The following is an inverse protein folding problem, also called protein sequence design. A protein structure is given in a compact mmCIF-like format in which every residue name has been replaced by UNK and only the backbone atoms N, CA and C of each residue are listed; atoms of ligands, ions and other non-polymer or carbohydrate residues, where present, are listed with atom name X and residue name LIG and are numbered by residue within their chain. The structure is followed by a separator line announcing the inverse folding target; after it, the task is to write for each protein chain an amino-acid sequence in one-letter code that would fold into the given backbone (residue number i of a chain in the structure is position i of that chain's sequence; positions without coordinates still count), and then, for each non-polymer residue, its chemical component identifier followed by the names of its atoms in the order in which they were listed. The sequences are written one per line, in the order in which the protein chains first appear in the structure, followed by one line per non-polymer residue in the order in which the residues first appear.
data_IF_404357571711
#
_entry.id   IF_404357571711
#
_cell.length_a   1.000
_cell.length_b   1.000
_cell.length_c   1.000
_cell.angle_alpha   90.00
_cell.angle_beta   90.00
_cell.angle_gamma   90.00
#
_symmetry.space_group_name_H-M   'P 1'
#
loop_
_entity.id
_entity.type
_entity.pdbx_description
1 polymer ?
#
# COMPACT_ATOMS: atom_id res chain seq x y z
N UNK A 1 -78.41 22.34 0.32
CA UNK A 1 -78.85 23.34 1.38
C UNK A 1 -77.42 23.21 2.51
N UNK A 2 -77.09 24.41 2.76
CA UNK A 2 -77.03 25.58 3.67
C UNK A 2 -76.32 25.10 4.55
N UNK A 3 -75.47 25.90 5.12
CA UNK A 3 -75.48 27.09 5.37
C UNK A 3 -74.12 27.96 6.36
N UNK A 4 -72.94 28.81 6.06
CA UNK A 4 -72.15 29.94 6.77
C UNK A 4 -73.05 30.20 7.61
N UNK A 5 -72.22 31.01 8.87
CA UNK A 5 -72.54 31.93 8.86
C UNK A 5 -70.38 32.57 9.46
N UNK A 6 -69.47 33.51 9.97
CA UNK A 6 -69.54 34.15 9.52
C UNK A 6 -69.34 35.13 11.00
N UNK A 7 -67.89 35.79 11.27
CA UNK A 7 -67.65 36.94 12.07
C UNK A 7 -66.92 36.77 13.79
N UNK A 8 -66.81 37.50 14.11
CA UNK A 8 -66.34 38.85 13.92
C UNK A 8 -65.07 39.61 14.82
N UNK A 9 -64.68 40.29 14.37
CA UNK A 9 -63.35 41.29 14.39
C UNK A 9 -63.26 41.51 16.12
N UNK A 10 -61.97 41.92 16.55
CA UNK A 10 -61.47 42.67 17.92
C UNK A 10 -60.02 42.41 18.05
N UNK A 11 -59.16 43.50 17.92
CA UNK A 11 -58.48 44.69 17.49
C UNK A 11 -58.27 45.02 19.19
N UNK A 12 -57.25 44.73 19.27
CA UNK A 12 -56.42 46.15 20.03
C UNK A 12 -54.90 46.08 20.16
N UNK A 13 -54.53 47.21 19.94
CA UNK A 13 -53.20 48.04 19.62
C UNK A 13 -52.32 47.88 21.06
N UNK A 14 -51.19 48.06 20.85
CA UNK A 14 -50.41 48.32 21.86
C UNK A 14 -48.98 48.25 21.67
N UNK A 15 -48.30 49.24 21.10
CA UNK A 15 -47.05 50.58 21.25
C UNK A 15 -45.94 49.34 21.56
N UNK A 16 -44.41 49.79 21.24
CA UNK A 16 -43.14 49.47 21.09
C UNK A 16 -42.05 48.95 22.12
N UNK A 17 -41.41 48.22 22.04
CA UNK A 17 -40.47 48.22 23.11
C UNK A 17 -38.75 48.29 22.02
N UNK A 18 -38.31 48.87 22.27
CA UNK A 18 -36.69 49.01 22.08
C UNK A 18 -35.84 47.82 21.69
N UNK A 19 -35.21 48.18 21.04
CA UNK A 19 -34.13 47.58 20.26
C UNK A 19 -33.22 47.41 21.66
N UNK A 20 -32.65 45.85 21.80
CA UNK A 20 -31.63 45.43 22.35
C UNK A 20 -30.21 45.00 20.69
N UNK A 21 -29.53 45.58 21.35
CA UNK A 21 -28.29 45.11 20.79
C UNK A 21 -27.60 44.01 20.92
N UNK A 22 -27.20 43.60 18.78
CA UNK A 22 -26.53 42.50 18.67
C UNK A 22 -25.21 42.35 19.51
N UNK A 23 -25.09 41.53 20.60
CA UNK A 23 -23.71 41.50 20.97
C UNK A 23 -22.96 40.41 19.92
N UNK A 24 -21.39 41.24 19.28
CA UNK A 24 -20.61 40.57 18.94
C UNK A 24 -19.96 39.18 19.06
N UNK A 25 -19.23 38.37 18.49
CA UNK A 25 -18.99 37.39 19.23
C UNK A 25 -17.45 37.44 19.23
N UNK A 26 -17.02 37.14 20.54
CA UNK A 26 -16.13 37.55 21.45
C UNK A 26 -14.58 37.09 20.52
N UNK A 27 -14.12 38.07 20.16
CA UNK A 27 -12.17 37.97 19.43
C UNK A 27 -11.68 36.73 20.35
N UNK A 28 -11.21 35.15 19.89
CA UNK A 28 -10.34 34.87 20.61
C UNK A 28 -8.95 35.49 19.93
N UNK A 29 -8.27 36.30 20.86
CA UNK A 29 -7.02 36.66 21.05
C UNK A 29 -6.26 34.80 21.28
N UNK A 30 -5.37 34.65 19.61
CA UNK A 30 -4.31 33.90 19.50
C UNK A 30 -3.29 34.49 19.63
N UNK A 31 -2.95 33.36 21.37
CA UNK A 31 -1.87 33.96 21.70
C UNK A 31 -0.78 32.39 21.40
N UNK A 32 0.12 33.44 20.79
CA UNK A 32 1.35 32.83 20.04
C UNK A 32 2.03 32.33 20.77
N UNK A 33 2.22 30.99 21.47
CA UNK A 33 3.05 30.57 21.74
C UNK A 33 4.39 30.33 20.87
N UNK A 34 5.19 30.84 20.75
CA UNK A 34 6.72 30.15 20.25
C UNK A 34 7.22 28.81 20.95
N UNK A 35 7.03 27.83 20.52
CA UNK A 35 7.76 26.78 21.01
C UNK A 35 8.58 26.68 19.84
N UNK A 36 9.77 27.44 19.84
CA UNK A 36 10.76 26.85 18.53
C UNK A 36 11.49 25.92 18.93
N UNK A 37 11.34 24.44 18.46
CA UNK A 37 12.17 23.69 18.23
C UNK A 37 12.33 23.49 16.78
N UNK A 38 12.67 24.11 16.06
CA UNK A 38 13.25 23.32 14.95
C UNK A 38 13.83 21.94 14.62
N UNK A 39 12.62 20.44 14.81
CA UNK A 39 13.24 19.63 14.05
C UNK A 39 12.26 19.09 12.79
N UNK A 40 12.61 19.68 11.72
CA UNK A 40 12.69 18.88 10.24
C UNK A 40 12.92 17.86 10.49
N UNK A 41 12.94 16.45 11.12
CA UNK A 41 12.58 15.38 10.09
C UNK A 41 12.23 15.22 8.67
N UNK A 42 12.98 15.39 7.96
CA UNK A 42 12.43 15.08 6.89
C UNK A 42 12.20 13.85 6.34
N UNK A 43 10.76 13.36 6.28
CA UNK A 43 9.95 12.27 6.41
C UNK A 43 11.00 11.53 4.90
N UNK A 44 11.96 10.66 5.89
CA UNK A 44 12.66 9.72 5.15
C UNK A 44 11.68 8.58 3.92
N UNK A 45 11.46 9.58 2.75
CA UNK A 45 10.77 8.25 2.10
C UNK A 45 11.56 7.34 1.66
N UNK A 46 10.97 5.81 1.75
CA UNK A 46 11.42 5.05 0.82
C UNK A 46 11.50 5.20 -0.57
N UNK A 47 13.11 5.26 -1.28
CA UNK A 47 13.18 5.22 -2.58
C UNK A 47 13.68 3.77 -3.28
N UNK A 48 12.80 3.27 -4.24
CA UNK A 48 13.44 2.26 -4.63
C UNK A 48 13.62 2.45 -6.49
N UNK A 49 14.85 2.98 -6.32
CA UNK A 49 15.91 3.20 -7.59
C UNK A 49 16.77 2.35 -8.11
N UNK A 50 16.73 1.03 -7.22
CA UNK A 50 17.78 0.23 -8.09
C UNK A 50 16.82 -1.08 -7.94
N UNK A 51 16.63 -1.36 -9.44
CA UNK A 51 15.31 -2.21 -9.59
C UNK A 51 15.91 -3.91 -9.48
N UNK A 52 17.62 -4.04 -9.94
CA UNK A 52 18.52 -5.15 -9.97
C UNK A 52 18.58 -5.58 -8.31
N UNK A 53 18.85 -4.23 -7.35
CA UNK A 53 19.28 -4.66 -5.98
C UNK A 53 17.80 -5.08 -5.44
N UNK A 54 16.72 -4.90 -5.78
CA UNK A 54 15.46 -4.70 -5.46
C UNK A 54 15.02 -6.41 -5.47
N UNK A 55 15.61 -6.69 -6.78
CA UNK A 55 15.05 -7.77 -7.42
C UNK A 55 15.92 -9.05 -6.55
N UNK A 56 17.13 -9.13 -6.19
CA UNK A 56 18.08 -9.97 -5.04
C UNK A 56 17.62 -9.97 -4.08
N UNK A 57 16.76 -8.87 -3.58
CA UNK A 57 16.64 -8.75 -2.11
C UNK A 57 15.12 -9.75 -2.06
N UNK A 58 14.45 -8.66 -2.70
CA UNK A 58 12.67 -9.19 -2.57
C UNK A 58 12.22 -10.07 -4.00
N UNK A 59 13.00 -9.99 -4.91
CA UNK A 59 12.32 -10.71 -6.28
C UNK A 59 12.07 -12.22 -6.00
N UNK A 60 12.67 -12.91 -5.15
CA UNK A 60 12.35 -14.41 -5.01
C UNK A 60 11.38 -14.57 -3.97
N UNK A 61 10.83 -13.69 -3.09
CA UNK A 61 9.81 -13.09 -1.98
C UNK A 61 8.64 -13.16 -2.43
N UNK A 62 8.97 -11.84 -3.17
CA UNK A 62 7.38 -11.43 -4.38
C UNK A 62 6.80 -12.41 -5.03
N UNK A 63 8.13 -13.22 -5.97
CA UNK A 63 7.80 -13.86 -7.12
C UNK A 63 6.90 -15.00 -6.44
N UNK A 64 7.26 -16.01 -5.21
CA UNK A 64 6.85 -16.83 -4.28
C UNK A 64 5.52 -16.94 -4.23
N UNK A 65 5.12 -15.03 -3.38
CA UNK A 65 4.10 -14.68 -2.98
C UNK A 65 2.87 -14.71 -4.10
N UNK A 66 3.40 -14.26 -4.90
CA UNK A 66 2.34 -13.90 -6.36
C UNK A 66 2.67 -15.31 -7.17
N UNK A 67 2.96 -15.99 -7.54
CA UNK A 67 2.45 -17.38 -8.06
C UNK A 67 1.62 -17.98 -6.94
N UNK A 68 1.37 -18.19 -5.26
CA UNK A 68 0.18 -18.46 -4.69
C UNK A 68 -0.78 -17.58 -4.62
N UNK A 69 -0.75 -16.17 -4.81
CA UNK A 69 -1.99 -15.36 -5.32
C UNK A 69 -2.67 -15.73 -6.27
N UNK A 70 -1.75 -15.84 -7.37
CA UNK A 70 -2.51 -15.80 -9.06
C UNK A 70 -2.86 -17.39 -9.05
N UNK A 71 -2.46 -18.02 -8.23
CA UNK A 71 -3.06 -19.36 -8.08
C UNK A 71 -4.91 -19.40 -7.45
N UNK A 72 -4.66 -18.51 -6.08
CA UNK A 72 -5.52 -18.27 -5.78
C UNK A 72 -6.77 -17.55 -6.64
N UNK A 73 -6.34 -16.36 -6.99
CA UNK A 73 -7.49 -15.98 -8.17
C UNK A 73 -7.77 -16.75 -9.37
N UNK A 74 -7.62 -17.62 -9.66
CA UNK A 74 -7.54 -18.57 -10.73
C UNK A 74 -7.90 -17.86 -11.53
N UNK A 75 -7.86 -16.74 -12.25
CA UNK A 75 -8.22 -15.58 -13.22
C UNK A 75 -8.23 -16.45 -15.12
N UNK A 76 -9.52 -16.25 -15.47
CA UNK A 76 -9.44 -16.33 -16.73
C UNK A 76 -8.40 -16.03 -17.55
N UNK A 77 -8.53 -16.50 -18.83
CA UNK A 77 -7.01 -16.54 -19.54
C UNK A 77 -7.83 -15.41 -20.90
N UNK A 78 -6.89 -14.74 -21.24
CA UNK A 78 -7.35 -13.69 -22.43
C UNK A 78 -7.30 -12.02 -21.36
N UNK A 79 -7.75 -11.83 -20.52
CA UNK A 79 -7.50 -10.47 -19.42
C UNK A 79 -6.77 -9.51 -20.32
N UNK A 80 -7.52 -8.25 -20.01
CA UNK A 80 -6.62 -7.13 -20.31
C UNK A 80 -6.33 -6.60 -18.75
N UNK A 81 -5.50 -6.51 -18.39
CA UNK A 81 -4.54 -6.17 -17.37
C UNK A 81 -4.09 -5.15 -16.51
N UNK A 82 -4.68 -4.13 -15.76
CA UNK A 82 -3.69 -3.02 -15.07
C UNK A 82 -2.98 -3.73 -13.85
N UNK A 83 -1.31 -3.72 -14.04
CA UNK A 83 -0.57 -3.56 -12.86
C UNK A 83 -0.23 -2.21 -12.38
N UNK A 84 -0.80 -1.94 -11.05
CA UNK A 84 -0.71 -0.65 -10.44
C UNK A 84 0.29 -0.63 -9.53
N UNK A 85 1.47 0.21 -9.41
CA UNK A 85 3.10 0.22 -8.65
C UNK A 85 3.77 -1.03 -9.30
N UNK A 86 3.91 -1.06 -10.87
CA UNK A 86 4.85 -2.42 -10.90
C UNK A 86 5.83 -2.52 -10.74
N UNK A 87 6.48 -0.76 -10.54
CA UNK A 87 8.25 -1.33 -10.05
C UNK A 87 8.75 -1.88 -11.23
N UNK A 88 9.73 -2.30 -11.33
CA UNK A 88 10.40 -3.24 -11.89
C UNK A 88 10.36 -4.39 -13.09
N UNK A 89 8.12 -4.37 -12.80
CA UNK A 89 7.90 -5.26 -13.74
C UNK A 89 7.48 -7.31 -12.95
N UNK A 90 7.96 -7.41 -12.23
CA UNK A 90 8.75 -8.65 -11.58
C UNK A 90 7.32 -9.17 -11.18
N UNK A 91 6.19 -8.63 -11.22
CA UNK A 91 4.61 -9.09 -10.86
C UNK A 91 3.98 -8.91 -12.34
N UNK A 92 4.47 -8.10 -13.35
CA UNK A 92 3.81 -8.15 -14.62
C UNK A 92 4.24 -8.98 -15.01
N UNK A 93 6.05 -9.28 -15.30
CA UNK A 93 6.16 -10.87 -15.75
C UNK A 93 5.54 -11.90 -15.50
N UNK A 94 5.09 -12.00 -14.21
CA UNK A 94 4.49 -13.33 -13.34
C UNK A 94 3.13 -13.16 -14.40
N UNK A 95 2.78 -12.62 -14.54
CA UNK A 95 1.00 -12.08 -15.17
C UNK A 95 1.00 -12.80 -16.37
N UNK A 96 2.29 -12.22 -16.95
CA UNK A 96 2.40 -12.59 -18.76
C UNK A 96 2.38 -14.32 -18.77
N UNK A 97 3.11 -14.97 -17.74
CA UNK A 97 4.03 -16.15 -17.99
C UNK A 97 3.00 -17.33 -17.27
N UNK A 98 2.05 -16.27 -16.27
CA UNK A 98 1.17 -17.63 -15.82
C UNK A 98 -0.36 -17.56 -16.39
N UNK A 99 -0.45 -16.02 -16.74
CA UNK A 99 -2.36 -15.89 -17.31
C UNK A 99 -2.60 -15.70 -18.80
N UNK A 100 -1.70 -15.58 -19.69
CA UNK A 100 -1.53 -15.83 -20.85
C UNK A 100 -2.32 -14.34 -21.15
N UNK A 101 -2.49 -13.17 -20.64
CA UNK A 101 -3.31 -11.90 -20.73
C UNK A 101 -3.33 -12.01 -21.90
N UNK A 102 -4.56 -10.95 -22.85
CA UNK A 102 -4.48 -10.17 -23.87
C UNK A 102 -3.79 -8.96 -23.84
N UNK A 103 -3.30 -8.39 -23.00
CA UNK A 103 -3.21 -6.92 -22.74
C UNK A 103 -2.38 -6.84 -21.07
N UNK A 104 -1.15 -6.18 -21.13
CA UNK A 104 -0.59 -5.68 -19.74
C UNK A 104 -0.23 -4.28 -19.99
N UNK A 105 -1.12 -3.67 -19.33
CA UNK A 105 -0.65 -2.33 -18.92
C UNK A 105 -0.13 -2.39 -17.57
N UNK A 106 1.39 -1.74 -16.92
CA UNK A 106 2.52 -1.54 -15.58
C UNK A 106 1.89 -0.13 -15.96
N UNK A 107 1.81 0.80 -14.37
CA UNK A 107 2.29 2.18 -14.27
C UNK A 107 3.00 2.09 -12.90
N UNK A 108 3.84 3.17 -12.97
CA UNK A 108 4.70 3.36 -11.67
C UNK A 108 5.19 4.71 -11.43
N UNK A 109 5.64 5.29 -10.23
CA UNK A 109 5.64 6.69 -10.06
C UNK A 109 7.65 6.58 -10.74
N UNK A 110 7.99 5.34 -10.38
CA UNK A 110 9.72 5.72 -10.81
C UNK A 110 9.97 5.13 -11.92
N UNK A 111 10.67 6.18 -13.15
CA UNK A 111 11.00 5.54 -14.16
C UNK A 111 12.10 4.97 -14.42
N UNK A 112 12.93 5.18 -13.37
CA UNK A 112 13.82 4.42 -13.02
C UNK A 112 13.88 2.75 -13.09
N UNK A 113 12.49 2.51 -11.98
CA UNK A 113 12.10 1.36 -12.27
C UNK A 113 11.05 0.65 -13.48
N UNK A 114 10.82 1.65 -14.08
CA UNK A 114 10.32 1.19 -15.57
C UNK A 114 11.03 1.15 -16.65
N UNK A 115 12.52 1.91 -16.61
CA UNK A 115 13.39 1.50 -17.11
C UNK A 115 14.06 0.10 -17.37
N UNK A 116 14.16 -0.47 -16.14
CA UNK A 116 14.33 -1.53 -15.66
C UNK A 116 13.41 -2.28 -16.33
N UNK A 117 11.74 -2.49 -15.92
CA UNK A 117 10.80 -3.32 -16.49
C UNK A 117 10.78 -3.65 -17.71
N UNK A 118 11.28 -2.26 -19.10
CA UNK A 118 11.00 -2.73 -20.56
C UNK A 118 12.15 -3.61 -20.84
N UNK A 119 13.10 -3.85 -19.93
CA UNK A 119 14.46 -4.71 -19.94
C UNK A 119 14.08 -6.27 -19.92
N UNK A 120 12.58 -6.46 -19.39
CA UNK A 120 12.32 -8.05 -18.88
C UNK A 120 12.08 -8.43 -20.23
N UNK A 121 11.59 -9.75 -20.21
CA UNK A 121 11.01 -10.65 -21.49
C UNK A 121 9.82 -10.10 -21.63
N UNK A 122 8.64 -10.16 -20.36
CA UNK A 122 7.58 -9.62 -20.44
C UNK A 122 7.33 -8.51 -20.81
N UNK A 123 7.96 -7.47 -21.36
CA UNK A 123 7.98 -6.16 -22.28
C UNK A 123 7.53 -6.54 -23.72
N UNK A 124 7.49 -7.44 -24.08
CA UNK A 124 6.81 -7.70 -25.74
C UNK A 124 5.30 -7.38 -25.35
N UNK A 125 4.72 -7.72 -24.10
CA UNK A 125 3.49 -7.72 -24.11
C UNK A 125 3.09 -7.33 -23.33
N UNK A 126 3.66 -6.08 -22.74
CA UNK A 126 3.28 -5.26 -21.59
C UNK A 126 3.75 -3.78 -22.32
N UNK A 127 3.00 -2.97 -21.88
CA UNK A 127 3.20 -1.55 -21.79
C UNK A 127 3.34 -0.81 -20.77
N UNK A 128 4.57 0.32 -20.53
CA UNK A 128 4.92 0.65 -19.52
C UNK A 128 4.78 2.53 -19.08
N UNK A 129 3.78 3.06 -18.00
CA UNK A 129 3.92 4.06 -18.13
C UNK A 129 3.91 4.75 -16.82
N UNK A 130 4.52 5.39 -16.90
CA UNK A 130 4.96 6.45 -15.34
C UNK A 130 3.56 7.33 -15.22
N UNK A 131 3.38 7.09 -13.87
CA UNK A 131 1.83 8.00 -13.12
C UNK A 131 1.76 7.26 -11.88
N UNK A 132 0.56 8.29 -11.52
CA UNK A 132 -0.02 7.96 -10.05
C UNK A 132 -0.93 7.08 -9.53
N UNK A 133 -0.74 6.00 -9.29
CA UNK A 133 -2.02 5.35 -8.38
C UNK A 133 -3.68 5.65 -8.60
N UNK A 134 -3.07 6.80 -7.72
CA UNK A 134 -4.24 7.95 -7.74
C UNK A 134 -4.91 8.28 -8.60
N UNK A 135 -4.58 8.86 -9.45
CA UNK A 135 -4.71 9.38 -10.59
C UNK A 135 -4.36 8.77 -11.88
N UNK A 136 -5.38 7.54 -12.07
CA UNK A 136 -4.77 6.53 -13.43
C UNK A 136 -5.07 7.26 -14.83
N UNK A 137 -4.01 7.45 -15.63
CA UNK A 137 -4.08 7.79 -16.98
C UNK A 137 -5.05 6.97 -18.27
N UNK A 138 -6.01 6.29 -17.61
CA UNK A 138 -6.68 5.97 -18.20
C UNK A 138 -8.19 5.41 -18.33
N UNK A 139 -8.90 5.70 -19.27
CA UNK A 139 -10.42 5.57 -19.48
C UNK A 139 -11.03 4.58 -18.49
N UNK A 140 -12.50 5.03 -18.08
CA UNK A 140 -13.29 4.26 -16.91
C UNK A 140 -13.33 2.96 -17.79
N UNK A 141 -13.47 2.02 -17.38
CA UNK A 141 -13.71 0.59 -17.50
C UNK A 141 -12.93 0.02 -18.75
N UNK A 142 -12.08 0.26 -19.11
CA UNK A 142 -11.03 -0.07 -19.65
C UNK A 142 -10.34 -1.62 -19.88
N UNK A 143 -9.83 -2.55 -18.37
CA UNK A 143 -9.39 -3.65 -18.55
C UNK A 143 -10.85 -4.64 -17.27
N UNK A 144 -10.35 -5.48 -17.96
CA UNK A 144 -10.66 -6.77 -17.09
C UNK A 144 -10.26 -7.03 -15.51
N UNK A 145 -9.11 -6.77 -15.21
CA UNK A 145 -8.75 -7.00 -13.81
C UNK A 145 -7.59 -5.43 -13.52
N UNK A 146 -7.66 -5.22 -12.34
CA UNK A 146 -6.51 -4.60 -11.85
C UNK A 146 -6.24 -4.80 -10.64
N UNK A 147 -4.70 -4.52 -10.32
CA UNK A 147 -3.93 -4.87 -9.56
C UNK A 147 -2.99 -4.34 -9.04
N UNK A 148 -2.63 -4.46 -7.52
CA UNK A 148 -1.69 -4.02 -6.64
C UNK A 148 -0.55 -4.61 -5.94
N UNK A 149 0.35 -5.12 -6.79
CA UNK A 149 1.17 -6.23 -6.01
C UNK A 149 2.32 -5.66 -5.11
N UNK A 150 1.94 -5.89 -3.93
CA UNK A 150 3.10 -5.47 -2.96
C UNK A 150 2.87 -3.81 -2.59
N UNK A 151 1.74 -2.91 -2.90
CA UNK A 151 2.35 -1.48 -3.18
C UNK A 151 1.60 -0.83 -2.30
N UNK A 152 0.12 -1.32 -2.31
CA UNK A 152 -0.99 -0.20 -1.43
C UNK A 152 -0.45 0.41 -0.18
N UNK A 153 0.43 -0.15 0.83
CA UNK A 153 1.58 0.72 1.74
C UNK A 153 1.59 2.09 1.41
N UNK A 154 2.17 1.82 0.35
CA UNK A 154 2.84 3.34 -0.17
C UNK A 154 2.21 4.00 -0.85
N UNK A 155 1.15 3.98 -0.90
CA UNK A 155 -0.20 5.00 -1.97
C UNK A 155 -0.24 6.10 -0.74
N UNK A 156 -0.50 6.88 -0.67
CA UNK A 156 -0.30 7.77 0.55
C UNK A 156 -2.16 8.04 0.45
N UNK A 157 -3.22 8.13 -0.17
CA UNK A 157 -4.41 7.82 -0.68
C UNK A 157 -4.76 6.38 -0.15
N UNK A 158 -4.88 5.06 0.04
CA UNK A 158 -5.50 4.19 -0.58
C UNK A 158 -6.31 3.75 -0.97
N UNK A 159 -7.56 4.31 -0.45
CA UNK A 159 -9.00 4.75 -0.37
C UNK A 159 -9.34 4.89 -2.26
N UNK A 160 -8.52 6.36 -2.42
CA UNK A 160 -8.34 7.04 -3.88
C UNK A 160 -7.71 6.41 -4.83
N UNK A 161 -6.83 5.28 -4.22
CA UNK A 161 -5.84 4.44 -5.29
C UNK A 161 -7.20 3.30 -5.36
N UNK A 162 -8.15 2.43 -4.34
CA UNK A 162 -8.60 1.60 -4.47
C UNK A 162 -9.64 2.08 -5.63
N UNK A 163 -10.26 3.46 -5.52
CA UNK A 163 -11.26 3.97 -6.04
C UNK A 163 -10.90 4.25 -8.11
N UNK A 164 -9.83 4.05 -7.91
CA UNK A 164 -9.15 4.42 -9.43
C UNK A 164 -9.19 2.73 -9.72
N UNK A 165 -8.81 2.09 -9.30
CA UNK A 165 -8.99 0.54 -9.55
C UNK A 165 -10.28 0.18 -10.08
N UNK A 166 -11.06 0.46 -9.26
CA UNK A 166 -12.74 0.35 -9.75
C UNK A 166 -13.09 1.03 -10.91
N UNK A 167 -12.42 2.57 -10.75
CA UNK A 167 -12.99 2.86 -11.86
C UNK A 167 -12.73 3.01 -13.45
N UNK A 168 -11.15 1.98 -13.18
CA UNK A 168 -10.86 1.28 -14.85
C UNK A 168 -11.25 0.16 -14.98
N UNK A 169 -11.42 -0.34 -14.22
CA UNK A 169 -11.99 -2.08 -14.34
C UNK A 169 -13.83 -2.25 -15.16
N UNK A 170 -13.80 -3.10 -15.88
CA UNK A 170 -14.96 -3.05 -16.62
C UNK A 170 -15.82 -3.75 -15.40
N UNK A 171 -17.42 -3.42 -15.30
CA UNK A 171 -18.59 -3.98 -14.42
C UNK A 171 -18.18 -5.70 -14.76
N UNK A 172 -18.61 -6.23 -13.42
CA UNK A 172 -18.38 -7.60 -13.48
C UNK A 172 -16.43 -8.23 -13.39
N UNK A 173 -15.60 -6.81 -13.61
CA UNK A 173 -14.37 -7.23 -13.47
C UNK A 173 -13.36 -7.50 -12.39
N UNK A 174 -12.70 -8.16 -11.76
CA UNK A 174 -11.70 -8.41 -10.61
C UNK A 174 -10.67 -6.71 -10.38
N UNK A 175 -10.98 -6.70 -8.95
CA UNK A 175 -9.89 -5.51 -8.58
C UNK A 175 -9.31 -6.54 -7.51
N UNK A 176 -8.04 -6.61 -7.24
CA UNK A 176 -7.35 -7.68 -6.43
C UNK A 176 -6.22 -7.04 -6.26
N UNK A 177 -5.72 -7.62 -4.66
CA UNK A 177 -4.01 -7.15 -4.12
C UNK A 177 -3.95 -7.97 -3.25
N UNK A 178 -1.83 -7.76 -3.21
CA UNK A 178 -1.46 -8.57 -1.88
C UNK A 178 -0.38 -7.74 -1.08
N UNK A 179 -0.30 -7.51 -0.12
CA UNK A 179 0.45 -6.88 0.60
C UNK A 179 1.18 -7.56 1.79
N UNK A 180 2.60 -7.40 2.04
CA UNK A 180 3.40 -8.11 3.09
C UNK A 180 2.48 -7.55 4.45
N UNK A 181 2.09 -8.32 5.55
CA UNK A 181 1.61 -8.25 6.39
C UNK A 181 2.89 -7.56 7.19
N UNK A 182 2.68 -5.84 7.42
CA UNK A 182 4.08 -5.13 7.82
C UNK A 182 3.49 -4.84 9.22
N UNK A 183 2.32 -5.19 10.03
CA UNK A 183 1.71 -4.72 10.73
C UNK A 183 2.08 -5.51 11.75
N UNK A 184 1.90 -6.69 11.15
CA UNK A 184 1.83 -8.01 12.14
C UNK A 184 3.46 -8.69 12.71
N UNK A 185 4.14 -7.64 12.14
CA UNK A 185 5.57 -7.96 11.66
C UNK A 185 5.70 -9.27 11.36
N UNK A 186 5.19 -9.88 10.30
CA UNK A 186 5.67 -10.71 9.40
C UNK A 186 5.91 -10.54 7.63
N UNK A 187 6.56 -9.35 7.31
CA UNK A 187 7.37 -8.91 6.14
C UNK A 187 8.42 -9.79 6.26
N UNK A 188 9.32 -9.66 4.86
CA UNK A 188 10.52 -10.54 4.96
C UNK A 188 11.83 -9.61 5.93
N UNK A 189 11.81 -8.49 5.94
CA UNK A 189 12.40 -7.87 6.52
C UNK A 189 12.65 -7.62 8.36
N UNK A 190 11.06 -8.06 8.60
CA UNK A 190 10.73 -8.28 9.92
C UNK A 190 12.36 -8.79 11.18
N UNK A 191 12.59 -9.46 10.77
CA UNK A 191 13.67 -9.81 11.53
C UNK A 191 14.83 -8.88 11.80
N UNK A 192 15.16 -7.98 11.10
CA UNK A 192 15.91 -6.93 10.78
C UNK A 192 15.64 -5.76 11.86
N UNK A 193 13.88 -5.23 11.08
CA UNK A 193 13.02 -4.72 12.05
C UNK A 193 12.89 -4.25 13.31
N UNK A 194 12.33 -6.26 13.93
CA UNK A 194 12.31 -6.15 15.10
C UNK A 194 13.48 -5.83 16.36
N UNK A 195 14.45 -6.01 15.86
CA UNK A 195 15.55 -5.67 16.24
C UNK A 195 16.17 -4.19 16.48
N UNK A 196 16.08 -3.84 15.21
CA UNK A 196 16.66 -2.22 15.30
C UNK A 196 15.28 -1.29 16.29
N UNK A 197 14.21 -2.04 16.18
CA UNK A 197 13.32 -1.08 17.18
C UNK A 197 13.23 -1.84 18.33
N UNK A 198 14.01 -2.92 18.93
CA UNK A 198 13.73 -3.59 20.81
C UNK A 198 15.54 -2.74 20.62
N UNK A 199 16.43 -1.89 20.12
CA UNK A 199 17.31 -1.03 20.40
C UNK A 199 16.84 0.32 20.61
N UNK A 200 15.36 0.58 20.70
CA UNK A 200 14.82 2.34 20.58
C UNK A 200 15.16 3.15 19.21
N UNK A 201 15.29 2.19 18.47
CA UNK A 201 15.89 3.47 17.47
C UNK A 201 14.37 3.15 16.23
N UNK A 202 13.93 3.90 15.84
CA UNK A 202 12.67 3.81 14.74
C UNK A 202 12.83 3.55 13.34
N UNK A 203 12.91 2.57 12.47
CA UNK A 203 13.25 2.49 11.32
C UNK A 203 12.26 2.83 10.40
N UNK A 204 12.96 3.19 8.95
CA UNK A 204 12.23 3.79 8.31
C UNK A 204 10.90 3.22 7.72
N UNK A 205 9.71 2.90 7.89
CA UNK A 205 8.46 2.66 7.35
C UNK A 205 7.81 3.03 6.59
N UNK A 206 6.98 2.49 5.64
CA UNK A 206 5.78 2.94 4.24
C UNK A 206 4.67 3.83 5.28
N UNK A 207 4.31 4.71 4.57
CA UNK A 207 3.15 5.81 5.35
C UNK A 207 1.84 4.98 5.78
N UNK A 208 1.71 4.32 5.08
CA UNK A 208 0.81 3.82 5.31
C UNK A 208 0.57 2.20 5.70
N UNK A 209 1.49 2.00 6.49
CA UNK A 209 1.78 0.25 7.45
C UNK A 209 0.20 -0.53 7.91
N UNK A 210 -0.46 0.62 8.27
CA UNK A 210 -2.08 -0.22 8.13
C UNK A 210 -3.02 -0.34 7.65
N UNK A 211 -2.74 -0.22 6.07
CA UNK A 211 -3.61 -0.88 5.00
C UNK A 211 -2.77 -2.25 4.68
N UNK A 212 -2.03 -2.65 5.34
CA UNK A 212 -1.29 -3.98 5.58
C UNK A 212 -2.33 -5.56 6.25
N UNK A 213 -2.57 -4.79 7.03
CA UNK A 213 -3.69 -5.28 7.72
C UNK A 213 -4.85 -6.40 6.97
N UNK A 214 -5.09 -7.09 7.33
CA UNK A 214 -6.15 -7.62 6.80
C UNK A 214 -7.52 -7.41 7.05
N UNK A 215 -7.70 -7.01 8.19
CA UNK A 215 -8.77 -6.08 7.72
C UNK A 215 -9.27 -4.73 7.50
N UNK A 216 -8.03 -4.28 7.15
CA UNK A 216 -7.96 -2.70 6.65
C UNK A 216 -8.11 -3.19 4.98
N UNK A 217 -7.56 -4.07 4.43
CA UNK A 217 -7.29 -4.62 2.76
C UNK A 217 -8.87 -4.70 2.62
N UNK A 218 -10.15 -5.86 3.83
CA UNK A 218 -10.70 -6.05 3.79
C UNK A 218 -11.89 -4.73 3.36
N UNK A 219 -12.22 -3.83 4.73
CA UNK A 219 -13.03 -2.59 4.53
C UNK A 219 -12.11 -1.57 3.25
N UNK A 220 -11.25 -1.39 3.27
CA UNK A 220 -11.18 -0.72 1.82
C UNK A 220 -11.56 -1.01 0.76
N UNK A 221 -11.95 -2.57 0.46
CA UNK A 221 -12.89 -3.31 -1.01
C UNK A 221 -14.11 -2.97 -0.56
N UNK A 222 -14.63 -3.32 0.47
CA UNK A 222 -16.30 -2.83 0.71
C UNK A 222 -16.72 -1.61 0.91
N UNK A 223 -15.89 -0.80 1.42
CA UNK A 223 -15.81 1.04 0.78
C UNK A 223 -16.07 0.97 -0.17
N UNK A 224 -15.55 0.51 -0.82
CA UNK A 224 -15.08 0.74 -2.46
C UNK A 224 -16.12 0.45 -3.24
N UNK A 225 -17.09 -0.47 -2.47
CA UNK A 225 -18.63 -0.56 -3.30
C UNK A 225 -18.05 -2.13 -4.29
N UNK A 226 -16.78 -2.98 -3.74
CA UNK A 226 -16.93 -4.01 -4.57
C UNK A 226 -17.80 -5.57 -3.94
N UNK A 227 -18.15 -5.96 -4.99
CA UNK A 227 -19.00 -7.73 -4.31
C UNK A 227 -18.02 -8.50 -4.62
N UNK A 228 -18.25 -9.67 -3.42
CA UNK A 228 -17.63 -10.96 -3.36
C UNK A 228 -16.74 -10.44 -2.82
N UNK A 229 -16.01 -10.04 -1.72
CA UNK A 229 -14.77 -9.78 -1.30
C UNK A 229 -14.66 -10.56 -0.41
N UNK A 230 -13.53 -11.31 -1.12
CA UNK A 230 -12.46 -12.17 -0.22
C UNK A 230 -11.24 -11.86 0.00
N UNK A 231 -10.51 -12.73 1.36
CA UNK A 231 -9.33 -12.30 2.04
C UNK A 231 -8.82 -13.37 2.34
N UNK A 232 -7.47 -14.16 1.98
CA UNK A 232 -6.38 -15.08 2.31
C UNK A 232 -5.24 -14.76 2.75
N UNK A 233 -4.56 -15.24 3.83
CA UNK A 233 -3.49 -15.32 3.89
C UNK A 233 -2.33 -16.01 3.21
N UNK A 234 -1.13 -15.56 3.01
CA UNK A 234 -0.22 -16.54 1.62
C UNK A 234 1.01 -16.30 2.35
N UNK A 235 1.77 -17.77 3.30
CA UNK A 235 2.53 -17.53 3.59
C UNK A 235 3.90 -18.24 2.49
N UNK A 236 4.97 -17.97 2.66
CA UNK A 236 6.06 -17.96 2.17
C UNK A 236 7.29 -18.30 2.45
N UNK A 237 8.38 -19.64 2.09
CA UNK A 237 9.76 -19.45 3.04
C UNK A 237 10.15 -19.03 1.92
N UNK A 238 11.74 -18.51 2.15
CA UNK A 238 12.92 -18.57 2.18
C UNK A 238 14.50 -19.27 2.56
N UNK A 239 15.28 -19.52 1.92
CA UNK A 239 16.49 -20.38 2.98
C UNK A 239 17.74 -19.13 2.03
N UNK A 240 18.29 -19.38 2.92
CA UNK A 240 19.93 -18.29 2.62
C UNK A 240 21.15 -19.39 2.78
N UNK A 241 21.74 -19.33 2.11
CA UNK A 241 23.22 -19.98 2.33
C UNK A 241 23.69 -20.53 3.72
N UNK A 242 23.81 -18.53 4.48
CA UNK A 242 24.32 -18.82 5.83
C UNK A 242 23.83 -17.42 6.15
N UNK A 243 24.33 -16.87 7.16
CA UNK A 243 24.01 -15.51 7.92
C UNK A 243 24.35 -14.69 7.23
N UNK A 244 25.88 -14.19 6.53
CA UNK A 244 26.12 -13.62 5.70
C UNK A 244 25.60 -13.46 4.58
N UNK A 245 25.43 -14.59 3.72
CA UNK A 245 24.11 -14.31 3.03
C UNK A 245 23.12 -13.55 3.34
N UNK A 246 22.52 -14.14 3.93
CA UNK A 246 21.06 -13.31 4.54
C UNK A 246 21.23 -11.85 4.71
N UNK A 247 22.04 -11.37 5.88
CA UNK A 247 22.45 -9.92 6.00
C UNK A 247 22.66 -9.45 4.51
N UNK A 248 24.23 -9.52 3.91
CA UNK A 248 24.41 -9.11 2.58
C UNK A 248 22.90 -8.65 1.65
N UNK A 249 22.27 -9.70 1.81
CA UNK A 249 20.93 -9.57 0.54
C UNK A 249 20.19 -8.40 1.21
N UNK A 250 19.59 -8.04 3.08
CA UNK A 250 18.76 -7.71 3.08
C UNK A 250 18.84 -6.28 3.56
N UNK A 251 20.39 -6.14 4.22
CA UNK A 251 20.82 -5.01 4.29
C UNK A 251 21.25 -3.38 3.31
N UNK A 252 21.23 -3.89 1.93
CA UNK A 252 21.23 -3.44 1.00
C UNK A 252 19.16 -2.99 0.63
N UNK A 253 18.81 -2.68 0.97
CA UNK A 253 17.41 -2.65 1.20
C UNK A 253 16.75 -1.40 1.47
N UNK A 254 16.04 -0.26 0.38
CA UNK A 254 16.11 1.08 0.83
C UNK A 254 15.39 1.39 2.16
N UNK A 255 14.79 0.50 2.55
CA UNK A 255 14.14 0.57 3.90
C UNK A 255 14.88 0.48 5.13
N UNK A 256 15.78 -0.11 4.84
CA UNK A 256 16.98 -0.51 6.04
C UNK A 256 18.26 0.10 6.22
N UNK A 257 18.79 0.11 4.93
CA UNK A 257 20.03 1.08 4.34
C UNK A 257 19.65 2.18 4.87
N UNK A 258 19.20 3.57 5.22
CA UNK A 258 18.95 4.65 5.66
C UNK A 258 19.79 4.84 7.34
N UNK A 259 18.53 3.78 7.94
CA UNK A 259 18.60 3.62 9.17
C UNK A 259 19.99 3.11 9.72
N UNK A 260 20.52 2.05 8.91
CA UNK A 260 21.71 1.31 9.74
C UNK A 260 22.57 1.92 9.06
N UNK A 261 23.07 2.85 8.15
CA UNK A 261 24.01 3.66 7.76
C UNK A 261 24.09 4.85 9.09
N UNK A 262 23.38 5.44 9.52
CA UNK A 262 22.77 6.42 10.44
C UNK A 262 23.35 5.64 11.76
N UNK A 263 23.67 4.27 11.87
CA UNK A 263 23.72 3.83 13.25
C UNK A 263 25.46 3.86 13.40
N UNK A 264 26.02 3.78 14.89
CA UNK A 264 27.21 4.02 15.35
C UNK A 264 28.01 2.40 15.33
N UNK A 265 28.81 1.92 14.33
CA UNK A 265 29.60 0.88 14.47
C UNK A 265 29.17 -0.08 15.64
N UNK A 266 29.48 0.25 16.58
CA UNK A 266 28.99 -1.00 18.04
C UNK A 266 27.85 -1.33 18.10
N UNK A 267 26.82 -0.28 17.26
CA UNK A 267 25.13 -0.38 17.54
C UNK A 267 24.92 -1.38 16.19
N UNK A 268 25.82 -1.01 15.03
CA UNK A 268 25.42 -1.95 13.94
C UNK A 268 25.94 -3.73 14.37
N UNK A 269 26.81 -3.73 15.24
CA UNK A 269 27.43 -5.07 15.21
C UNK A 269 26.78 -5.80 16.40
N UNK A 270 25.93 -5.27 17.94
CA UNK A 270 24.76 -5.11 18.02
C UNK A 270 23.87 -6.07 17.65
N UNK A 271 23.80 -5.13 16.47
CA UNK A 271 22.22 -5.79 15.56
C UNK A 271 22.68 -6.98 15.00
N UNK A 272 23.87 -6.66 14.29
CA UNK A 272 24.53 -8.15 13.38
C UNK A 272 23.98 -9.60 14.72
N UNK A 273 24.75 -9.50 15.68
CA UNK A 273 24.60 -10.44 17.07
C UNK A 273 23.30 -10.84 17.19
N UNK A 274 22.16 -9.40 17.40
CA UNK A 274 20.81 -9.59 18.23
C UNK A 274 20.06 -10.28 16.89
N UNK A 275 20.26 -10.09 15.62
CA UNK A 275 19.73 -10.78 14.44
C UNK A 275 20.18 -12.21 14.33
N UNK A 276 21.45 -12.31 14.37
CA UNK A 276 22.02 -13.62 14.40
C UNK A 276 21.49 -14.73 15.24
N UNK A 277 21.04 -14.19 16.71
CA UNK A 277 20.46 -15.33 17.62
C UNK A 277 18.85 -15.25 17.27
N UNK A 278 18.20 -14.56 16.67
CA UNK A 278 16.93 -14.77 16.28
C UNK A 278 16.49 -15.28 15.38
N UNK A 279 18.18 -15.90 13.96
CA UNK A 279 17.38 -16.39 13.35
C UNK A 279 18.63 -18.05 13.12
N UNK A 280 18.31 -18.83 14.13
CA UNK A 280 19.36 -19.91 14.25
C UNK A 280 19.35 -20.56 12.76
N UNK A 281 20.64 -20.55 12.23
CA UNK A 281 20.94 -21.75 11.44
C UNK A 281 20.90 -23.52 11.66
N UNK A 282 20.16 -24.09 10.45
CA UNK A 282 20.28 -25.26 10.40
C UNK A 282 21.88 -26.32 10.55
N UNK A 283 21.60 -27.72 11.10
CA UNK A 283 23.16 -28.28 10.47
C UNK A 283 24.11 -28.22 9.73
N UNK A 284 23.48 -27.46 8.54
CA UNK A 284 24.46 -26.81 7.02
C UNK A 284 24.82 -25.80 7.27
N UNK A 285 24.29 -24.62 8.25
CA UNK A 285 24.55 -23.64 8.44
C UNK A 285 23.58 -22.62 7.54
N UNK A 286 22.39 -23.02 6.92
CA UNK A 286 21.76 -22.37 6.17
C UNK A 286 20.20 -21.83 6.96
N UNK A 287 19.68 -20.57 6.75
CA UNK A 287 18.77 -20.00 7.09
C UNK A 287 17.50 -19.64 6.67
N UNK A 288 16.41 -20.21 7.35
CA UNK A 288 15.03 -20.31 6.68
C UNK A 288 13.83 -19.87 7.32
N UNK A 289 13.54 -18.68 6.95
CA UNK A 289 12.34 -18.43 7.88
C UNK A 289 11.42 -17.81 6.54
N UNK A 290 10.36 -17.74 7.89
CA UNK A 290 8.64 -17.34 6.71
C UNK A 290 8.45 -15.63 6.66
N UNK A 291 8.09 -15.56 5.18
CA UNK A 291 7.28 -14.07 5.42
C UNK A 291 5.97 -14.34 5.24
N UNK A 292 4.62 -13.27 5.28
CA UNK A 292 3.23 -13.73 5.47
C UNK A 292 2.94 -12.65 4.67
N UNK A 293 1.51 -12.68 3.46
CA UNK A 293 1.32 -11.64 3.30
C UNK A 293 -0.37 -12.05 3.43
N UNK A 294 -0.89 -10.86 2.58
CA UNK A 294 -2.77 -10.61 3.13
C UNK A 294 -2.62 -10.30 1.84
N UNK A 295 -3.94 -10.97 1.15
CA UNK A 295 -4.37 -10.57 -0.20
C UNK A 295 -5.99 -10.57 -0.07
N UNK A 296 -6.82 -10.02 -0.87
CA UNK A 296 -7.94 -9.34 -1.22
C UNK A 296 -8.45 -9.78 -2.54
N UNK A 297 -9.61 -9.73 -2.55
CA UNK A 297 -9.82 -10.07 -4.05
C UNK A 297 -11.63 -9.60 -3.69
N UNK A 298 -11.83 -8.63 -5.01
CA UNK A 298 -13.78 -8.30 -4.72
C UNK A 298 -13.54 -7.69 -6.30
N UNK A 299 -14.95 -7.47 -7.02
CA UNK A 299 -15.68 -7.18 -8.34
C UNK A 299 -16.37 -6.03 -8.24
N UNK A 300 -15.75 -5.83 -9.45
CA UNK A 300 -16.66 -4.20 -9.84
C UNK A 300 -18.24 -4.88 -10.03
N UNK A 301 -19.16 -4.24 -9.24
CA UNK A 301 -20.19 -4.78 -9.48
C UNK A 301 -21.07 -4.40 -10.95
N UNK A 302 -22.00 -5.50 -11.37
CA UNK A 302 -22.60 -5.14 -12.39
C UNK A 302 -23.52 -3.70 -13.21
#
# INVERSE_FOLDING_TARGET
MSRRPKSARRGHQGAPVTSQSFLSPAKWHRSRIVIGVGNQMAEQQIRFDDGASYEQMMGIWSRSAGEIFLDWLAPPLGLRWIDIGCGNGAFTELLVERCSPAEVQGIDPSEEQLAFARTRPASRLAKFHQGDAMALPFADSSFDAAVMALVLVFVPDPAKGVSEMVRVVVPGGAVVTYMWDMWGGRSPLDPIHSEIQAMGIVPTRPPRMDASRMEALRDLWIGAGLEDVQTREITVHRTFANFDDFWRTNIKSPALRPTVAAMKSGDVETLISRVRARLPADADGRITYGARAHAVRGRRPK
#
